data_IF_284644386450
#
_entry.id   IF_284644386450
#
_cell.length_a   1.000
_cell.length_b   1.000
_cell.length_c   1.000
_cell.angle_alpha   90.00
_cell.angle_beta   90.00
_cell.angle_gamma   90.00
#
_symmetry.space_group_name_H-M   'P 1'
#
loop_
_entity.id
_entity.type
_entity.pdbx_description
1 polymer ?
#
# COMPACT_ATOMS: atom_id res chain seq x y z
N UNK A 1 -11.83 -1.35 53.78
CA UNK A 1 -10.95 -1.03 54.16
C UNK A 1 -10.16 0.04 53.29
N UNK A 2 -10.01 0.83 52.68
CA UNK A 2 -9.19 1.99 52.28
C UNK A 2 -8.55 1.51 50.51
N UNK A 3 -8.57 2.27 49.32
CA UNK A 3 -8.50 4.16 49.23
C UNK A 3 -8.13 4.06 48.04
N UNK A 4 -8.69 5.39 47.50
CA UNK A 4 -8.73 6.14 46.06
C UNK A 4 -7.67 6.52 45.74
N UNK A 5 -7.94 6.58 43.85
CA UNK A 5 -7.50 7.22 43.10
C UNK A 5 -5.93 7.48 42.36
N UNK A 6 -5.75 7.55 41.17
CA UNK A 6 -5.75 8.26 40.12
C UNK A 6 -5.25 8.57 39.04
N UNK A 7 -5.76 8.48 37.51
CA UNK A 7 -5.47 8.96 36.50
C UNK A 7 -4.44 10.00 36.55
N UNK A 8 -3.21 9.29 35.62
CA UNK A 8 -2.93 10.52 34.38
C UNK A 8 -1.70 9.89 33.39
N UNK A 9 -1.45 10.73 32.34
CA UNK A 9 -0.76 10.92 31.12
C UNK A 9 -0.22 9.68 30.58
N UNK A 10 -0.68 9.68 29.10
CA UNK A 10 -0.57 9.87 27.81
C UNK A 10 0.68 9.43 27.19
N UNK A 11 1.26 8.51 26.64
CA UNK A 11 2.38 8.50 25.37
C UNK A 11 1.39 7.91 24.43
N UNK A 12 1.22 9.03 23.37
CA UNK A 12 0.70 8.93 21.77
C UNK A 12 2.39 8.05 21.53
N UNK A 13 2.00 6.83 21.34
CA UNK A 13 3.28 6.30 20.49
C UNK A 13 2.68 5.23 19.22
N UNK A 14 2.73 5.95 17.93
CA UNK A 14 2.81 5.29 16.93
C UNK A 14 2.72 4.42 16.87
N UNK A 15 1.94 3.23 16.96
CA UNK A 15 1.79 1.71 16.50
C UNK A 15 1.35 1.80 15.16
N UNK A 16 2.76 2.48 14.15
CA UNK A 16 2.57 1.64 12.73
C UNK A 16 2.06 0.67 13.15
N UNK A 17 0.72 -0.03 12.57
CA UNK A 17 -0.05 -1.13 12.19
C UNK A 17 0.88 -1.24 10.82
N UNK A 18 2.23 -2.65 10.94
CA UNK A 18 1.90 -3.20 10.02
C UNK A 18 0.83 -4.09 9.63
N UNK A 19 0.23 -3.51 8.82
CA UNK A 19 -1.02 -4.51 7.71
C UNK A 19 -0.13 -5.48 7.44
N UNK A 20 -0.43 -6.72 8.27
CA UNK A 20 0.13 -7.57 7.95
C UNK A 20 -1.04 -8.58 6.82
N UNK A 21 -0.87 -8.76 5.59
CA UNK A 21 -2.21 -9.29 4.54
C UNK A 21 -2.11 -10.50 5.38
N UNK A 22 -3.37 -11.19 5.90
CA UNK A 22 -3.77 -12.07 6.42
C UNK A 22 -3.94 -12.89 5.09
N UNK A 23 -2.80 -14.00 4.08
CA UNK A 23 -2.55 -14.84 3.87
C UNK A 23 -3.44 -16.20 3.88
N UNK A 24 -4.92 -16.08 3.55
CA UNK A 24 -5.20 -17.42 4.11
C UNK A 24 -5.00 -18.77 2.23
N UNK A 25 -4.35 -19.32 2.63
CA UNK A 25 -4.34 -20.69 1.77
C UNK A 25 -5.15 -21.85 2.66
N UNK A 26 -5.42 -22.81 1.29
CA UNK A 26 -6.19 -23.98 1.62
C UNK A 26 -5.69 -24.94 0.83
N UNK A 27 -4.74 -26.04 0.81
CA UNK A 27 -4.46 -27.14 0.50
C UNK A 27 -5.62 -28.18 0.06
N UNK A 28 -6.01 -28.83 -0.34
CA UNK A 28 -7.04 -30.47 -0.65
C UNK A 28 -6.09 -31.74 -1.63
N UNK A 29 -5.81 -32.49 -1.19
CA UNK A 29 -5.32 -33.81 -2.02
C UNK A 29 -6.32 -34.63 -1.91
N UNK A 30 -6.87 -35.17 -2.54
CA UNK A 30 -7.73 -36.25 -3.19
C UNK A 30 -9.50 -35.73 -1.98
N UNK A 31 -9.57 -34.51 -2.12
CA UNK A 31 -10.98 -33.89 -1.32
C UNK A 31 -10.66 -33.77 -0.09
N UNK A 32 -9.60 -34.16 0.65
CA UNK A 32 -8.96 -33.75 1.80
C UNK A 32 -8.19 -32.80 2.29
N UNK A 33 -8.83 -31.54 3.30
CA UNK A 33 -7.79 -30.29 3.40
C UNK A 33 -6.96 -30.97 4.23
N UNK A 34 -5.99 -30.24 3.79
CA UNK A 34 -4.49 -30.78 4.36
C UNK A 34 -3.70 -28.75 4.82
N UNK A 35 -3.54 -29.08 6.65
CA UNK A 35 -3.28 -27.71 7.00
C UNK A 35 -1.35 -27.40 6.65
N UNK A 36 -1.20 -26.17 6.89
CA UNK A 36 0.35 -25.99 6.41
C UNK A 36 0.40 -25.18 5.15
N UNK A 37 1.10 -24.03 4.67
CA UNK A 37 1.48 -23.11 4.50
C UNK A 37 2.73 -23.74 3.26
N UNK A 38 2.24 -24.28 2.19
CA UNK A 38 3.07 -24.85 0.85
C UNK A 38 4.06 -23.40 0.50
N UNK A 39 5.29 -23.43 0.67
CA UNK A 39 6.50 -22.34 0.42
C UNK A 39 7.08 -23.07 -0.93
N UNK A 40 7.29 -24.03 -1.49
CA UNK A 40 7.62 -24.59 -3.01
C UNK A 40 6.36 -25.33 -3.43
N UNK A 41 6.44 -25.52 -4.66
CA UNK A 41 5.97 -26.09 -5.53
C UNK A 41 6.53 -26.77 -7.02
N UNK A 42 7.38 -28.18 -6.83
CA UNK A 42 8.35 -28.70 -8.07
C UNK A 42 6.78 -29.53 -8.87
N UNK A 43 6.92 -29.17 -10.29
CA UNK A 43 6.22 -30.03 -11.15
C UNK A 43 7.39 -31.27 -12.06
N UNK A 44 7.20 -32.04 -11.78
CA UNK A 44 7.91 -33.47 -12.50
C UNK A 44 7.11 -34.83 -12.99
N UNK A 45 6.93 -34.78 -14.30
CA UNK A 45 5.29 -35.51 -15.16
C UNK A 45 4.46 -35.40 -14.39
N UNK A 46 3.31 -36.22 -14.08
CA UNK A 46 2.76 -36.30 -13.34
C UNK A 46 2.15 -35.58 -11.97
N UNK A 47 3.78 -35.58 -11.68
CA UNK A 47 3.78 -35.78 -9.73
C UNK A 47 4.05 -33.93 -9.58
N UNK A 48 3.74 -33.46 -8.41
CA UNK A 48 3.38 -32.23 -7.58
C UNK A 48 4.16 -32.48 -6.58
N UNK A 49 5.44 -32.20 -6.25
CA UNK A 49 6.29 -32.31 -4.57
C UNK A 49 5.78 -30.60 -4.13
N UNK A 50 5.11 -30.89 -3.27
CA UNK A 50 4.97 -29.57 -2.16
C UNK A 50 5.87 -29.08 -0.68
N UNK A 51 6.61 -28.61 -0.82
CA UNK A 51 7.54 -28.46 0.74
C UNK A 51 6.57 -27.29 1.55
N UNK A 52 6.41 -27.58 2.53
CA UNK A 52 5.67 -26.87 3.44
C UNK A 52 6.42 -25.77 3.99
N UNK A 53 5.96 -24.97 4.95
CA UNK A 53 6.78 -23.98 6.01
C UNK A 53 7.03 -24.01 6.94
N UNK A 54 6.63 -25.57 7.67
CA UNK A 54 7.79 -27.04 8.31
C UNK A 54 9.00 -27.32 8.15
N UNK A 55 8.83 -26.89 6.52
CA UNK A 55 10.49 -27.74 5.80
C UNK A 55 9.72 -29.45 5.56
N UNK A 56 8.82 -29.46 5.68
CA UNK A 56 8.35 -31.06 5.25
C UNK A 56 7.78 -31.01 3.83
N UNK A 57 8.17 -32.23 3.60
CA UNK A 57 7.77 -32.34 2.11
C UNK A 57 6.80 -33.52 1.89
N UNK A 58 5.39 -33.05 0.68
CA UNK A 58 4.57 -34.03 0.25
C UNK A 58 5.17 -34.41 -1.44
N UNK A 59 4.66 -35.60 -1.84
CA UNK A 59 4.30 -35.48 -3.34
C UNK A 59 3.58 -36.63 -3.58
N UNK A 60 2.47 -35.96 -4.60
CA UNK A 60 1.05 -36.43 -4.66
C UNK A 60 0.93 -36.41 -6.38
N UNK A 61 0.22 -37.04 -6.29
CA UNK A 61 -0.49 -36.65 -8.56
C UNK A 61 -1.02 -35.69 -8.73
N UNK A 62 -0.63 -34.66 -9.18
CA UNK A 62 -1.33 -33.24 -9.60
C UNK A 62 -2.43 -33.31 -10.15
N UNK A 63 -3.38 -34.28 -10.22
CA UNK A 63 -5.02 -34.47 -10.72
C UNK A 63 -5.52 -34.71 -9.19
N UNK A 64 -4.63 -34.86 -8.51
CA UNK A 64 -5.27 -34.88 -6.90
C UNK A 64 -5.34 -33.55 -6.11
N UNK A 65 -4.69 -32.53 -6.74
CA UNK A 65 -3.71 -31.23 -5.42
C UNK A 65 -4.64 -30.56 -5.98
N UNK A 66 -5.81 -29.55 -4.88
CA UNK A 66 -5.98 -28.53 -5.91
C UNK A 66 -5.41 -27.28 -4.26
N UNK A 67 -5.11 -26.09 -5.01
CA UNK A 67 -4.84 -25.12 -3.66
C UNK A 67 -5.65 -24.28 -4.03
N UNK A 68 -6.50 -23.29 -3.50
CA UNK A 68 -6.80 -21.91 -3.07
C UNK A 68 -6.33 -21.18 -2.39
N UNK A 69 -5.67 -20.12 -3.06
CA UNK A 69 -5.12 -18.92 -2.40
C UNK A 69 -5.96 -17.66 -2.14
N UNK A 70 -6.54 -17.30 -1.00
CA UNK A 70 -7.32 -16.54 -0.42
C UNK A 70 -6.91 -15.30 0.01
N UNK A 71 -7.43 -13.89 -0.28
CA UNK A 71 -6.38 -12.65 0.29
C UNK A 71 -7.60 -11.93 0.76
N UNK A 72 -7.39 -11.42 1.48
CA UNK A 72 -8.35 -10.48 2.31
C UNK A 72 -8.88 -9.25 1.27
N UNK A 73 -9.98 -8.50 1.06
CA UNK A 73 -10.63 -8.21 0.46
C UNK A 73 -9.63 -6.41 0.69
N UNK A 74 -9.33 -6.33 1.86
CA UNK A 74 -8.41 -5.27 2.17
C UNK A 74 -7.09 -5.13 1.06
N UNK A 75 -7.24 -4.54 0.01
CA UNK A 75 -6.20 -3.88 -0.70
C UNK A 75 -5.51 -2.90 0.22
N UNK A 76 -4.36 -3.10 0.54
CA UNK A 76 -3.39 -2.01 0.79
C UNK A 76 -2.57 -1.52 0.00
N UNK A 77 -2.99 -1.43 -1.37
CA UNK A 77 -2.41 -0.08 -2.05
C UNK A 77 -2.67 1.53 -1.94
N UNK A 78 -2.17 2.11 -2.61
CA UNK A 78 -2.15 3.79 -2.21
C UNK A 78 -3.99 4.15 -3.03
N UNK A 79 -4.63 4.39 -1.31
CA UNK A 79 -5.78 4.80 -1.65
C UNK A 79 -6.13 6.62 -2.05
N UNK A 80 -5.62 7.44 -1.66
CA UNK A 80 -5.05 8.42 -1.82
C UNK A 80 -3.45 9.16 -1.93
N UNK A 81 -3.58 10.14 -2.59
CA UNK A 81 -2.20 11.12 -2.99
C UNK A 81 -2.48 12.70 -2.70
N UNK A 82 -2.08 12.95 -1.48
CA UNK A 82 -2.47 13.81 -1.07
C UNK A 82 -1.57 14.98 -1.25
N UNK A 83 -2.12 15.40 -2.05
CA UNK A 83 -1.61 17.01 -2.93
C UNK A 83 -1.51 18.58 -2.49
N UNK A 84 -0.80 18.73 -1.94
CA UNK A 84 -0.78 20.39 -1.05
C UNK A 84 -1.63 21.43 -2.36
N UNK A 85 -2.91 21.29 -2.50
CA UNK A 85 -3.94 22.02 -3.31
C UNK A 85 -3.38 23.33 -3.16
N UNK A 86 -2.96 23.83 -1.91
CA UNK A 86 -3.57 25.21 -1.78
C UNK A 86 -1.87 25.98 -1.54
N UNK A 87 -1.30 26.23 -2.51
CA UNK A 87 -0.32 27.80 -2.54
C UNK A 87 -1.35 28.82 -2.02
N UNK A 88 -1.76 29.24 -0.70
CA UNK A 88 -2.67 30.08 -0.20
C UNK A 88 -2.40 31.74 -0.75
N UNK A 89 -0.96 31.29 -1.34
CA UNK A 89 -0.87 32.67 -1.63
C UNK A 89 -0.39 33.19 -3.22
N UNK A 90 -1.26 33.29 -3.92
CA UNK A 90 -0.71 33.98 -5.26
C UNK A 90 0.39 34.38 -5.59
N UNK A 91 1.68 33.47 -6.23
CA UNK A 91 2.75 34.32 -6.21
C UNK A 91 3.14 34.53 -8.31
N UNK A 92 3.13 35.11 -8.46
CA UNK A 92 3.69 35.08 -9.91
C UNK A 92 5.43 35.36 -10.30
N UNK A 93 5.39 34.81 -11.06
CA UNK A 93 7.14 34.50 -11.42
C UNK A 93 7.26 34.56 -13.00
N UNK A 94 8.46 35.61 -13.25
CA UNK A 94 8.67 34.79 -14.86
C UNK A 94 9.24 33.56 -15.08
N UNK A 95 9.36 33.02 -16.38
CA UNK A 95 10.01 31.65 -16.58
C UNK A 95 11.28 31.54 -16.30
N UNK A 96 12.23 32.74 -16.03
CA UNK A 96 13.34 32.61 -14.72
C UNK A 96 13.59 32.59 -13.74
N UNK A 97 12.18 32.16 -13.23
CA UNK A 97 12.08 32.38 -11.75
C UNK A 97 12.10 33.81 -10.77
N UNK A 98 12.06 35.04 -11.83
CA UNK A 98 11.97 36.34 -10.97
C UNK A 98 10.94 36.97 -10.78
N UNK A 99 10.19 37.05 -8.96
CA UNK A 99 9.24 37.36 -8.76
C UNK A 99 8.32 38.88 -9.37
N UNK A 100 7.22 38.89 -9.96
CA UNK A 100 6.30 39.94 -10.64
C UNK A 100 5.32 40.22 -9.78
N UNK A 101 4.43 39.35 -8.98
CA UNK A 101 3.66 40.03 -7.95
C UNK A 101 3.01 38.95 -7.33
N UNK A 102 1.23 39.25 -7.31
CA UNK A 102 0.62 38.25 -7.21
C UNK A 102 -0.45 38.22 -7.87
N UNK A 103 -0.70 38.68 -9.31
CA UNK A 103 -1.65 38.86 -10.12
C UNK A 103 -1.05 38.83 -11.51
N UNK A 104 -1.63 37.98 -12.74
CA UNK A 104 -0.65 38.14 -14.16
C UNK A 104 -1.83 39.40 -14.70
N UNK A 105 -2.98 40.47 -14.17
CA UNK A 105 -3.17 41.58 -14.98
C UNK A 105 -2.52 42.29 -15.12
N UNK A 106 -2.20 42.86 -16.04
CA UNK A 106 -1.36 43.98 -16.93
C UNK A 106 0.36 43.44 -17.44
N UNK A 107 0.48 42.32 -16.78
CA UNK A 107 1.57 41.71 -17.56
C UNK A 107 1.50 41.48 -19.27
N UNK A 108 3.00 41.70 -20.08
CA UNK A 108 2.86 41.79 -20.71
C UNK A 108 2.32 39.94 -21.32
N UNK A 109 1.89 39.51 -22.81
CA UNK A 109 1.89 38.06 -23.59
C UNK A 109 3.34 37.61 -23.02
N UNK A 110 3.03 36.55 -22.47
CA UNK A 110 3.63 35.02 -22.12
C UNK A 110 3.87 34.79 -21.38
N UNK A 111 5.09 33.64 -21.05
CA UNK A 111 4.89 31.94 -19.53
C UNK A 111 5.20 33.48 -18.83
N UNK A 112 4.48 32.37 -17.48
CA UNK A 112 4.83 32.92 -16.03
C UNK A 112 4.47 32.03 -15.36
N UNK A 113 5.48 31.42 -14.10
CA UNK A 113 4.63 30.47 -13.31
C UNK A 113 3.81 30.87 -12.00
N UNK A 114 2.66 30.58 -12.10
CA UNK A 114 1.71 30.64 -11.28
C UNK A 114 1.35 29.40 -9.75
N UNK A 115 1.50 29.80 -8.91
CA UNK A 115 1.43 28.47 -8.02
C UNK A 115 1.66 27.24 -8.28
N UNK A 116 3.20 27.67 -8.95
CA UNK A 116 4.18 26.22 -9.35
C UNK A 116 3.97 25.70 -10.32
N UNK A 117 3.28 26.09 -11.34
CA UNK A 117 2.40 25.88 -12.88
C UNK A 117 2.62 26.54 -13.46
N UNK A 118 3.10 26.53 -15.07
CA UNK A 118 3.62 27.16 -16.10
C UNK A 118 2.22 27.93 -16.47
N UNK A 119 1.85 28.94 -16.99
CA UNK A 119 0.42 29.86 -17.04
C UNK A 119 0.64 30.94 -18.17
N UNK A 120 0.23 30.77 -19.37
CA UNK A 120 0.27 31.78 -20.34
C UNK A 120 -0.46 33.26 -20.00
N UNK A 121 -0.42 34.04 -20.35
CA UNK A 121 -1.02 35.25 -20.05
C UNK A 121 -1.24 35.55 -22.02
N UNK A 122 -2.36 35.89 -22.23
CA UNK A 122 -2.89 36.63 -23.65
C UNK A 122 -2.88 37.60 -23.82
#
# INVERSE_FOLDING_TARGET
>A
MKRKALCAFLMLGLSGGVAMADTEHTVTVNGEAIDGFITELTFNGDQVTMKFEDGSTRIEDMSLVSIALTYSETSTGITEIETDDQATVKRVYTISGQYVGTSTEGLPQGIYIVNGKKTIVK
#
